data_IF_608920275312
#
_entry.id   IF_608920275312
#
_cell.length_a   1.000
_cell.length_b   1.000
_cell.length_c   1.000
_cell.angle_alpha   90.00
_cell.angle_beta   90.00
_cell.angle_gamma   90.00
#
_symmetry.space_group_name_H-M   'P 1'
#
loop_
_entity.id
_entity.type
_entity.pdbx_description
1 polymer ?
#
# COMPACT_ATOMS: atom_id res chain seq x y z
N UNK A 1 -20.10 14.37 -19.20
CA UNK A 1 -20.34 14.12 -16.97
C UNK A 1 -19.80 12.75 -17.26
N UNK A 2 -18.80 12.65 -16.79
CA UNK A 2 -18.19 11.31 -16.56
C UNK A 2 -19.08 10.65 -15.19
N UNK A 3 -19.76 9.73 -14.56
CA UNK A 3 -20.80 9.15 -13.72
C UNK A 3 -19.60 8.87 -12.98
N UNK A 4 -19.75 9.99 -11.29
CA UNK A 4 -18.96 9.51 -10.12
C UNK A 4 -19.71 9.02 -9.59
N UNK A 5 -20.38 7.47 -10.17
CA UNK A 5 -21.42 6.88 -9.39
C UNK A 5 -21.17 5.15 -9.61
N UNK A 6 -20.24 5.08 -10.22
CA UNK A 6 -19.93 3.42 -10.95
C UNK A 6 -19.12 2.97 -10.05
N UNK A 7 -18.26 3.29 -9.56
CA UNK A 7 -16.81 2.24 -8.88
C UNK A 7 -17.52 0.99 -7.79
N UNK A 8 -17.73 -0.16 -8.36
CA UNK A 8 -18.20 -1.05 -7.79
C UNK A 8 -16.72 -1.91 -7.44
N UNK A 9 -16.67 -1.96 -6.14
CA UNK A 9 -15.37 -2.95 -5.29
C UNK A 9 -15.84 -4.42 -4.89
N UNK A 10 -15.27 -5.09 -4.97
CA UNK A 10 -15.38 -6.40 -4.23
C UNK A 10 -15.27 -6.54 -2.67
N UNK A 11 -15.86 -6.52 -1.77
CA UNK A 11 -15.93 -6.05 -0.57
C UNK A 11 -14.78 -7.16 -0.17
N UNK A 12 -14.19 -6.79 0.61
CA UNK A 12 -13.05 -7.70 1.71
C UNK A 12 -13.68 -7.97 2.99
N UNK A 13 -13.21 -8.70 3.28
CA UNK A 13 -13.01 -9.15 4.95
C UNK A 13 -11.97 -7.95 5.75
N UNK A 14 -13.26 -7.70 6.92
CA UNK A 14 -12.76 -6.32 7.62
C UNK A 14 -11.55 -6.57 7.93
N UNK A 15 -10.48 -5.63 8.24
CA UNK A 15 -9.36 -5.45 8.48
C UNK A 15 -8.76 -4.56 9.73
N UNK A 16 -8.44 -4.89 10.72
CA UNK A 16 -8.17 -3.68 11.50
C UNK A 16 -7.19 -3.02 11.38
N UNK A 17 -7.40 -1.77 11.70
CA UNK A 17 -5.70 -0.51 11.47
C UNK A 17 -4.46 -1.37 12.49
N UNK A 18 -4.82 -2.34 13.33
CA UNK A 18 -3.79 -2.42 14.32
C UNK A 18 -2.92 -3.57 13.80
N UNK A 19 -4.30 -4.70 12.98
CA UNK A 19 -3.98 -5.59 11.97
C UNK A 19 -2.89 -5.27 11.20
N UNK A 20 -2.97 -4.27 10.52
CA UNK A 20 -2.15 -3.82 9.25
C UNK A 20 -1.06 -3.15 9.71
N UNK A 21 -1.13 -2.86 10.84
CA UNK A 21 0.26 -2.12 11.38
C UNK A 21 1.04 -3.17 11.83
N UNK A 22 0.57 -4.43 12.38
CA UNK A 22 1.52 -5.50 12.63
C UNK A 22 1.92 -6.25 11.69
N UNK A 23 1.17 -6.59 10.54
CA UNK A 23 1.40 -6.63 9.41
C UNK A 23 2.13 -6.10 8.39
N UNK A 24 2.51 -4.20 8.40
CA UNK A 24 3.42 -3.98 7.65
C UNK A 24 4.89 -4.06 8.65
N UNK A 25 4.70 -3.92 9.64
CA UNK A 25 6.20 -4.06 10.46
C UNK A 25 6.44 -5.89 10.32
N UNK A 26 5.76 -6.62 10.08
CA UNK A 26 6.45 -8.16 9.61
C UNK A 26 6.98 -7.97 7.74
N UNK A 27 6.31 -6.98 7.26
CA UNK A 27 7.06 -7.13 6.28
C UNK A 27 8.17 -6.56 6.14
N UNK A 28 8.37 -5.27 7.12
CA UNK A 28 9.63 -4.53 6.95
C UNK A 28 10.27 -5.53 7.41
N UNK A 29 10.41 -6.02 8.88
CA UNK A 29 11.20 -6.66 9.74
C UNK A 29 11.63 -8.34 8.75
N UNK A 30 11.64 -8.84 7.50
CA UNK A 30 11.35 -9.45 6.70
C UNK A 30 11.94 -9.21 5.49
N UNK A 31 12.27 -7.84 5.01
CA UNK A 31 12.85 -7.55 3.91
C UNK A 31 13.65 -6.55 4.22
N UNK A 32 13.96 -5.39 5.16
CA UNK A 32 14.57 -4.54 5.22
C UNK A 32 14.57 -4.31 6.93
N UNK A 33 14.92 -4.77 7.91
CA UNK A 33 14.87 -5.04 9.54
C UNK A 33 15.41 -3.83 10.09
N UNK A 34 16.40 -3.29 9.33
CA UNK A 34 17.66 -2.37 9.71
C UNK A 34 16.56 -0.64 10.16
N UNK A 35 14.98 -0.76 9.26
CA UNK A 35 14.31 0.18 9.13
C UNK A 35 13.45 -0.07 9.99
N UNK A 36 13.55 -0.84 10.92
CA UNK A 36 12.91 -0.93 12.01
C UNK A 36 13.86 -0.56 13.51
N UNK A 37 14.77 -0.17 12.72
CA UNK A 37 15.65 0.10 14.10
C UNK A 37 16.01 1.83 14.48
N UNK A 38 15.22 2.23 12.87
CA UNK A 38 15.42 4.09 13.00
C UNK A 38 14.47 4.49 11.91
N UNK A 39 14.39 6.10 12.42
CA UNK A 39 13.68 7.11 10.57
C UNK A 39 14.62 6.55 9.27
N UNK A 40 14.55 6.10 8.14
CA UNK A 40 14.99 5.80 7.39
C UNK A 40 13.83 5.39 6.27
N UNK A 41 14.07 5.73 4.56
CA UNK A 41 13.30 5.08 3.49
C UNK A 41 13.04 3.61 3.43
N UNK A 42 12.17 3.01 3.20
CA UNK A 42 12.26 1.35 2.53
C UNK A 42 13.07 1.40 0.69
N UNK A 43 13.86 0.84 1.34
CA UNK A 43 14.71 0.44 -0.65
C UNK A 43 13.75 -0.12 -1.70
N UNK A 44 12.44 -0.23 -2.24
CA UNK A 44 11.78 -0.25 -2.95
C UNK A 44 12.06 -0.87 -4.34
N UNK A 45 13.19 -0.41 -5.17
CA UNK A 45 13.86 -0.91 -5.81
C UNK A 45 14.30 -2.14 -5.64
N UNK A 46 15.56 -1.95 -4.50
CA UNK A 46 15.96 -3.13 -4.15
C UNK A 46 15.01 -4.41 -3.80
N UNK A 47 13.82 -4.32 -3.21
CA UNK A 47 12.79 -4.76 -2.64
C UNK A 47 12.18 -5.64 -4.06
N UNK A 48 12.09 -5.25 -5.39
CA UNK A 48 11.30 -5.09 -6.39
C UNK A 48 12.42 -6.28 -7.51
N UNK A 49 13.52 -5.93 -7.39
CA UNK A 49 14.82 -6.46 -7.92
C UNK A 49 15.04 -7.72 -7.29
N UNK A 50 15.19 -7.84 -6.08
CA UNK A 50 16.01 -8.81 -5.49
C UNK A 50 15.13 -9.91 -4.19
N UNK A 51 14.15 -9.20 -3.79
CA UNK A 51 13.68 -10.13 -2.94
C UNK A 51 12.19 -10.23 -2.97
N UNK A 52 10.83 -9.73 -3.56
CA UNK A 52 9.62 -9.66 -4.28
C UNK A 52 10.14 -10.90 -4.83
N UNK A 53 10.92 -11.06 -5.77
CA UNK A 53 10.40 -11.99 -6.62
C UNK A 53 11.03 -13.78 -6.14
N UNK A 54 11.44 -13.62 -5.07
CA UNK A 54 12.07 -14.80 -3.91
C UNK A 54 10.47 -15.23 -3.67
N UNK A 55 9.36 -14.30 -3.36
CA UNK A 55 8.07 -14.85 -2.70
C UNK A 55 7.08 -14.95 -3.88
N UNK A 56 7.43 -15.00 -5.14
CA UNK A 56 6.62 -15.49 -6.23
C UNK A 56 5.89 -13.65 -6.71
N UNK A 57 6.55 -12.64 -6.37
CA UNK A 57 5.33 -11.53 -6.47
C UNK A 57 6.65 -10.34 -7.70
N UNK A 58 6.29 -10.26 -8.69
CA UNK A 58 7.12 -9.98 -9.78
C UNK A 58 6.55 -8.85 -10.06
N UNK A 59 7.20 -7.49 -10.31
CA UNK A 59 7.20 -6.33 -10.36
C UNK A 59 7.03 -6.08 -12.10
N UNK A 60 6.42 -5.57 -12.88
CA UNK A 60 7.11 -5.06 -14.45
C UNK A 60 6.81 -3.82 -14.85
N UNK A 61 7.27 -3.49 -15.78
CA UNK A 61 6.62 -2.45 -16.46
C UNK A 61 5.77 -3.01 -17.81
N UNK A 62 4.73 -2.41 -17.79
CA UNK A 62 3.11 -2.58 -18.86
C UNK A 62 3.16 -1.05 -19.59
N UNK A 63 2.86 -1.75 -20.58
CA UNK A 63 1.95 -0.55 -21.75
C UNK A 63 1.24 0.26 -21.30
N UNK A 64 0.61 1.77 -21.71
CA UNK A 64 -0.57 1.99 -21.77
C UNK A 64 -1.67 1.87 -22.09
N UNK A 65 -1.32 1.46 -23.09
CA UNK A 65 -2.59 -0.06 -24.16
C UNK A 65 -3.06 -0.70 -22.54
N UNK A 66 -2.27 -1.81 -22.35
CA UNK A 66 -2.62 -2.39 -21.32
C UNK A 66 -3.00 -2.32 -19.99
N UNK A 67 -2.59 -1.01 -19.30
CA UNK A 67 -3.17 -0.49 -17.93
C UNK A 67 -4.35 -0.11 -18.68
N UNK A 68 -4.77 0.97 -19.50
CA UNK A 68 -5.88 1.71 -19.57
C UNK A 68 -5.73 3.17 -19.22
N UNK A 69 -6.63 3.16 -18.27
CA UNK A 69 -6.12 4.55 -17.50
C UNK A 69 -5.50 4.23 -16.30
N UNK A 70 -5.41 3.26 -15.93
CA UNK A 70 -4.52 2.99 -14.42
C UNK A 70 -2.97 3.43 -14.39
N UNK A 71 -2.53 3.72 -13.50
CA UNK A 71 -1.20 3.93 -13.64
C UNK A 71 -0.21 2.52 -12.94
N UNK A 72 -1.07 1.66 -12.40
CA UNK A 72 -0.63 0.49 -11.73
C UNK A 72 -1.56 -0.97 -11.62
N UNK A 73 -1.61 -1.90 -11.79
CA UNK A 73 -2.29 -2.84 -10.83
C UNK A 73 -1.88 -4.27 -10.92
N UNK A 74 -2.45 -4.91 -9.19
CA UNK A 74 -1.91 -6.55 -9.41
C UNK A 74 -3.03 -7.72 -9.77
N UNK A 75 -2.54 -8.23 -10.12
CA UNK A 75 -3.09 -9.67 -10.74
C UNK A 75 -2.79 -10.79 -9.94
N UNK A 76 -3.45 -11.80 -9.79
CA UNK A 76 -3.14 -12.93 -9.61
C UNK A 76 -2.60 -13.62 -10.95
N UNK A 77 -1.25 -14.16 -10.94
CA UNK A 77 -0.75 -14.43 -12.12
C UNK A 77 -1.15 -16.57 -11.82
N UNK A 78 -0.27 -17.31 -12.63
CA UNK A 78 -1.03 -18.75 -12.90
C UNK A 78 -0.03 -19.14 -11.38
N UNK A 79 -0.71 -20.18 -10.84
CA UNK A 79 0.18 -20.56 -9.43
C UNK A 79 -0.11 -19.76 -8.33
N UNK A 80 1.00 -20.01 -7.45
CA UNK A 80 0.84 -19.16 -6.33
C UNK A 80 1.62 -17.54 -6.32
N UNK A 81 2.71 -16.95 -7.97
CA UNK A 81 2.76 -16.04 -8.13
C UNK A 81 2.03 -14.79 -8.49
N UNK A 82 2.15 -14.00 -8.17
CA UNK A 82 1.46 -12.47 -8.18
C UNK A 82 2.50 -11.51 -9.02
N UNK A 83 1.60 -10.77 -10.08
CA UNK A 83 2.29 -9.76 -11.26
C UNK A 83 1.25 -8.40 -10.84
N UNK A 84 2.52 -7.32 -10.66
CA UNK A 84 2.39 -6.20 -10.11
C UNK A 84 2.83 -5.38 -11.59
N UNK A 85 1.77 -5.31 -12.33
CA UNK A 85 2.03 -4.06 -13.72
C UNK A 85 2.14 -2.84 -13.18
N UNK A 86 2.67 -2.07 -13.67
CA UNK A 86 3.19 -0.68 -13.49
C UNK A 86 3.59 -0.06 -14.91
N UNK A 87 2.96 1.50 -14.93
CA UNK A 87 3.67 2.23 -16.42
C UNK A 87 5.03 2.32 -16.29
N UNK A 88 5.75 2.70 -17.63
CA UNK A 88 6.94 3.07 -17.43
C UNK A 88 7.58 3.93 -16.93
N UNK A 89 6.54 5.03 -17.11
CA UNK A 89 7.05 6.04 -15.89
C UNK A 89 6.76 5.77 -14.25
N UNK A 90 6.29 4.82 -13.75
CA UNK A 90 6.64 4.62 -12.38
C UNK A 90 7.84 3.71 -12.47
N UNK A 91 8.08 2.37 -12.99
CA UNK A 91 8.44 1.74 -13.38
C UNK A 91 10.41 2.37 -13.38
N UNK A 92 10.87 3.53 -13.76
CA UNK A 92 11.73 4.29 -14.43
C UNK A 92 11.63 5.22 -13.09
N UNK A 93 10.89 5.71 -12.54
CA UNK A 93 11.22 6.73 -11.33
C UNK A 93 11.07 6.02 -10.17
N UNK A 94 10.99 4.83 -9.89
CA UNK A 94 11.54 4.50 -8.85
C UNK A 94 12.88 4.61 -8.44
N UNK A 95 13.73 4.48 -9.30
CA UNK A 95 15.32 4.97 -8.96
C UNK A 95 15.40 6.25 -8.78
N UNK A 96 14.62 7.12 -9.25
CA UNK A 96 14.93 8.84 -8.98
C UNK A 96 14.91 9.25 -8.01
N UNK A 97 16.14 9.77 -7.11
CA UNK A 97 15.90 10.40 -6.24
C UNK A 97 15.55 11.71 -5.80
N UNK A 98 14.91 12.50 -7.22
CA UNK A 98 14.78 13.84 -6.64
C UNK A 98 12.93 13.42 -6.95
N UNK A 99 12.42 12.71 -7.29
CA UNK A 99 10.75 13.03 -7.28
C UNK A 99 9.68 11.31 -7.29
N UNK A 100 10.65 9.96 -6.67
CA UNK A 100 10.53 9.09 -6.37
C UNK A 100 8.60 8.95 -5.51
N UNK A 101 8.57 9.74 -4.93
CA UNK A 101 7.42 9.91 -3.64
C UNK A 101 6.10 9.02 -4.14
N UNK A 102 5.61 9.26 -5.29
CA UNK A 102 4.61 8.93 -6.00
C UNK A 102 4.75 7.30 -7.04
N UNK A 103 5.93 7.27 -7.41
CA UNK A 103 6.20 6.14 -7.70
C UNK A 103 6.13 4.44 -6.50
N UNK A 104 7.23 5.18 -5.57
CA UNK A 104 7.35 4.20 -4.21
C UNK A 104 6.26 3.67 -3.85
N UNK A 105 5.04 4.64 -3.18
CA UNK A 105 3.59 4.68 -2.40
C UNK A 105 2.98 3.70 -3.46
N UNK A 106 2.50 4.12 -4.94
CA UNK A 106 1.87 3.36 -5.60
C UNK A 106 2.17 1.36 -5.92
N UNK A 107 4.28 1.40 -5.77
CA UNK A 107 4.10 -0.10 -5.69
C UNK A 107 4.46 -0.47 -4.55
N UNK A 108 4.20 0.66 -3.56
CA UNK A 108 3.84 -0.48 -2.00
C UNK A 108 2.21 -0.21 -1.91
N UNK A 109 1.55 0.14 -2.75
CA UNK A 109 0.08 0.02 -2.87
C UNK A 109 -0.21 -1.24 -3.29
N UNK A 110 0.11 -1.32 -4.49
CA UNK A 110 -0.13 -2.19 -5.40
C UNK A 110 0.58 -3.73 -4.63
N UNK A 111 1.49 -3.79 -4.03
CA UNK A 111 2.25 -4.85 -3.23
C UNK A 111 1.43 -5.16 -2.02
N UNK A 112 0.70 -4.04 -1.09
CA UNK A 112 -0.12 -4.14 -0.29
C UNK A 112 -1.81 -5.16 -0.99
N UNK A 113 -2.02 -4.81 -2.03
CA UNK A 113 -2.82 -6.10 -2.79
C UNK A 113 -2.49 -7.26 -2.99
N UNK A 114 -1.09 -7.39 -3.43
CA UNK A 114 -0.92 -8.83 -3.89
C UNK A 114 -0.59 -9.21 -2.40
N UNK A 115 -0.35 -9.07 -1.21
CA UNK A 115 -0.32 -9.82 -0.07
C UNK A 115 -1.48 -9.84 0.61
N UNK A 116 -2.49 -8.68 0.99
CA UNK A 116 -3.72 -8.79 1.37
C UNK A 116 -4.93 -9.65 0.38
N UNK A 117 -5.00 -9.04 -0.95
CA UNK A 117 -6.56 -9.57 -1.56
C UNK A 117 -6.36 -10.51 -2.73
N UNK A 118 -4.94 -10.95 -3.30
CA UNK A 118 -4.69 -11.99 -4.16
C UNK A 118 -5.27 -12.96 -3.87
N UNK A 119 -4.67 -13.63 -2.49
CA UNK A 119 -4.62 -14.87 -1.56
C UNK A 119 -6.11 -15.18 -1.66
N UNK A 120 -7.05 -13.94 -1.07
CA UNK A 120 -8.45 -14.32 -0.86
C UNK A 120 -9.16 -14.66 -2.37
N UNK A 121 -8.85 -13.58 -3.15
CA UNK A 121 -9.75 -13.74 -4.80
C UNK A 121 -9.26 -14.83 -5.05
N UNK A 122 -8.04 -16.04 -5.00
CA UNK A 122 -7.62 -16.76 -5.28
C UNK A 122 -8.23 -18.30 -4.87
N UNK A 123 -8.62 -18.46 -3.32
CA UNK A 123 -9.21 -19.18 -2.37
C UNK A 123 -10.52 -19.12 -3.04
N UNK A 124 -11.38 -18.14 -3.64
CA UNK A 124 -12.49 -18.17 -4.29
C UNK A 124 -12.87 -18.49 -5.30
N UNK A 125 -12.10 -18.58 -5.95
CA UNK A 125 -11.97 -19.05 -7.97
C UNK A 125 -12.11 -20.09 -7.58
N UNK A 126 -11.68 -21.20 -6.44
CA UNK A 126 -11.74 -22.78 -6.27
C UNK A 126 -12.78 -23.75 -5.73
N UNK A 127 -13.69 -22.70 -5.13
CA UNK A 127 -14.62 -23.62 -4.41
C UNK A 127 -15.86 -22.85 -4.28
N UNK A 128 -16.22 -21.58 -4.53
CA UNK A 128 -17.34 -20.51 -4.21
C UNK A 128 -17.81 -19.81 -4.85
N UNK A 129 -18.92 -20.56 -5.13
CA UNK A 129 -20.00 -19.68 -6.52
C UNK A 129 -20.90 -18.66 -5.20
N UNK A 130 -20.84 -18.20 -4.39
CA UNK A 130 -20.70 -17.28 -2.98
C UNK A 130 -20.69 -15.89 -4.13
N UNK A 131 -21.33 -15.42 -4.76
CA UNK A 131 -21.50 -14.42 -5.27
C UNK A 131 -20.28 -13.36 -4.48
N UNK A 132 -19.78 -13.24 -4.86
CA UNK A 132 -18.96 -11.75 -4.89
C UNK A 132 -19.62 -10.72 -4.76
N UNK A 133 -20.59 -9.87 -4.17
CA UNK A 133 -21.53 -8.96 -3.46
C UNK A 133 -20.42 -7.65 -4.17
N UNK A 134 -20.87 -7.28 -5.80
CA UNK A 134 -19.87 -5.96 -5.84
C UNK A 134 -20.87 -4.89 -5.34
N UNK A 135 -20.39 -4.14 -4.08
CA UNK A 135 -20.75 -3.48 -3.76
C UNK A 135 -20.77 -1.80 -4.32
N UNK A 136 -21.42 -0.75 -4.09
CA UNK A 136 -21.43 0.46 -4.57
C UNK A 136 -19.68 0.98 -3.66
N UNK A 137 -18.72 1.82 -4.05
CA UNK A 137 -17.96 1.67 -2.53
C UNK A 137 -18.11 2.40 -1.39
N UNK A 138 -19.06 3.44 -1.80
CA UNK A 138 -19.41 4.13 -0.66
C UNK A 138 -20.70 3.83 0.49
N UNK A 139 -21.06 2.43 -0.32
CA UNK A 139 -21.82 1.32 0.74
C UNK A 139 -20.55 0.61 1.74
N UNK A 140 -19.47 0.28 1.22
CA UNK A 140 -18.40 -0.15 2.29
C UNK A 140 -18.04 0.36 3.77
N UNK A 141 -17.90 -0.01 4.75
CA UNK A 141 -17.37 0.11 5.54
C UNK A 141 -15.86 0.23 5.61
N UNK A 142 -14.93 1.55 5.66
CA UNK A 142 -13.35 1.56 5.27
C UNK A 142 -12.58 -0.21 5.75
N UNK A 143 -13.04 -0.71 6.99
CA UNK A 143 -12.58 -1.78 7.12
C UNK A 143 -12.48 -2.92 6.30
N UNK A 144 -13.71 -2.77 5.06
CA UNK A 144 -14.32 -3.65 4.12
C UNK A 144 -13.52 -3.68 2.55
N UNK A 145 -13.11 -2.11 2.67
CA UNK A 145 -12.67 -1.22 1.64
C UNK A 145 -11.09 -1.76 1.00
N UNK A 146 -11.10 -2.79 -0.20
CA UNK A 146 -9.87 -3.27 -0.04
C UNK A 146 -8.77 -2.01 -0.77
N UNK A 147 -9.40 -0.89 -1.45
CA UNK A 147 -8.32 0.32 -1.27
C UNK A 147 -8.33 0.64 -0.15
N UNK A 148 -8.71 1.11 1.06
CA UNK A 148 -8.46 1.84 2.04
C UNK A 148 -7.23 0.64 2.92
N UNK A 149 -7.65 -0.85 2.53
CA UNK A 149 -6.46 -1.55 3.58
C UNK A 149 -5.49 -1.36 3.03
N UNK A 150 -5.44 -1.72 1.50
CA UNK A 150 -3.90 -1.68 0.89
C UNK A 150 -3.48 -0.33 1.25
N UNK A 151 -3.80 1.15 1.20
CA UNK A 151 -3.38 2.31 1.63
C UNK A 151 -2.55 2.27 2.92
N UNK A 152 -3.61 1.91 3.85
CA UNK A 152 -3.48 1.21 5.20
C UNK A 152 -1.77 0.67 5.57
N UNK A 153 -1.65 -0.53 4.77
CA UNK A 153 -0.68 -1.29 4.60
C UNK A 153 0.13 -0.64 4.14
N UNK A 154 0.20 -0.13 2.81
CA UNK A 154 1.47 0.64 2.39
C UNK A 154 1.57 1.83 3.61
N UNK A 155 1.23 2.48 4.03
CA UNK A 155 1.37 3.60 4.89
C UNK A 155 2.68 2.94 6.35
N UNK A 156 1.88 1.68 6.92
CA UNK A 156 2.95 1.14 7.59
C UNK A 156 4.20 0.32 7.53
N UNK A 157 3.70 0.11 6.18
CA UNK A 157 5.75 -0.12 5.27
C UNK A 157 6.20 0.48 5.25
N UNK A 158 5.91 1.93 4.64
CA UNK A 158 6.41 2.87 3.81
C UNK A 158 6.86 3.89 5.44
N UNK A 159 6.06 3.81 6.31
CA UNK A 159 6.97 4.70 7.42
C UNK A 159 6.31 3.65 9.00
N UNK A 160 6.83 2.89 9.37
CA UNK A 160 6.59 2.48 10.73
C UNK A 160 5.92 3.12 11.79
N UNK A 161 4.97 2.69 12.75
CA UNK A 161 4.80 3.06 13.88
C UNK A 161 6.33 3.60 14.92
N UNK A 162 6.31 2.78 14.60
CA UNK A 162 7.55 2.58 15.74
C UNK A 162 8.42 3.63 15.47
N UNK A 163 9.60 3.77 14.48
CA UNK A 163 10.30 4.19 13.96
C UNK A 163 9.72 5.87 13.88
N UNK A 164 8.11 6.14 13.40
CA UNK A 164 7.71 7.70 13.44
C UNK A 164 8.24 8.25 14.95
N UNK A 165 7.71 7.25 15.66
CA UNK A 165 7.51 7.29 17.29
C UNK A 165 9.05 7.98 17.32
N UNK A 166 10.60 7.33 17.26
CA UNK A 166 11.69 7.47 17.11
C UNK A 166 12.10 9.53 16.47
N UNK A 167 11.30 10.01 15.94
CA UNK A 167 11.30 11.33 15.39
C UNK A 167 11.32 12.77 16.26
N UNK A 168 12.09 13.27 16.42
CA UNK A 168 11.98 14.59 17.27
C UNK A 168 10.79 15.19 17.05
N UNK A 169 10.46 15.88 15.87
CA UNK A 169 9.62 16.13 14.84
C UNK A 169 9.12 15.16 14.04
N UNK A 170 7.42 15.37 14.44
CA UNK A 170 6.61 14.15 13.83
C UNK A 170 5.42 15.23 13.26
N UNK A 171 5.98 16.53 12.34
CA UNK A 171 5.12 17.00 11.95
C UNK A 171 5.25 16.19 9.98
N UNK A 172 4.25 16.47 9.38
CA UNK A 172 3.63 15.65 8.29
C UNK A 172 4.93 16.06 7.71
N UNK A 173 5.58 17.21 7.33
CA UNK A 173 7.26 17.31 6.55
C UNK A 173 8.27 16.67 6.87
N UNK A 174 8.37 16.67 8.47
CA UNK A 174 9.78 15.71 9.07
C UNK A 174 9.25 14.13 8.47
N UNK A 175 8.38 13.74 8.85
CA UNK A 175 7.73 12.24 8.38
C UNK A 175 7.88 12.14 6.93
N UNK A 176 7.33 13.23 6.24
CA UNK A 176 7.52 12.95 4.59
C UNK A 176 9.27 12.87 3.82
N UNK A 177 9.90 13.21 5.06
CA UNK A 177 11.48 13.62 4.56
C UNK A 177 12.20 12.42 5.12
N UNK A 178 11.84 12.15 6.50
CA UNK A 178 12.73 10.87 6.97
C UNK A 178 12.32 9.38 6.08
N UNK A 179 11.20 9.48 5.94
CA UNK A 179 10.68 8.46 4.90
C UNK A 179 10.61 8.10 3.29
N UNK A 180 10.80 9.46 3.17
CA UNK A 180 10.71 9.68 1.59
C UNK A 180 9.95 9.36 1.26
N UNK A 181 8.48 9.98 1.47
CA UNK A 181 7.47 10.30 0.70
C UNK A 181 6.92 11.51 0.34
N UNK A 182 5.62 11.84 0.23
CA UNK A 182 4.69 12.79 0.13
C UNK A 182 4.00 13.56 1.32
N UNK A 183 4.31 14.63 1.50
CA UNK A 183 3.68 15.16 3.06
C UNK A 183 2.05 15.15 3.13
N UNK A 184 1.13 15.16 1.96
CA UNK A 184 0.21 14.50 2.11
C UNK A 184 0.05 12.85 2.48
N UNK A 185 0.64 12.06 2.08
CA UNK A 185 0.53 10.85 2.27
C UNK A 185 0.88 10.78 3.82
N UNK A 186 1.85 11.23 4.40
CA UNK A 186 2.67 11.30 5.75
C UNK A 186 1.17 12.23 6.45
N UNK A 187 0.70 13.13 6.22
CA UNK A 187 -0.78 13.58 6.90
C UNK A 187 -1.24 12.56 6.86
N UNK A 188 -2.06 11.91 5.99
CA UNK A 188 -2.70 10.30 6.03
C UNK A 188 -2.72 9.90 7.35
N UNK A 189 -1.03 9.29 6.93
CA UNK A 189 -0.41 8.28 7.86
C UNK A 189 -0.39 8.45 9.37
N UNK A 190 -0.41 9.76 9.73
CA UNK A 190 -0.07 10.68 11.10
C UNK A 190 -1.81 10.71 11.94
N UNK A 191 -2.75 11.24 10.82
CA UNK A 191 -4.28 10.84 11.00
C UNK A 191 -4.28 9.74 11.50
N UNK A 192 -4.27 8.29 10.77
CA UNK A 192 -4.65 7.32 11.12
C UNK A 192 -3.64 7.06 12.28
N UNK A 193 -2.60 6.76 12.72
CA UNK A 193 -2.08 6.87 13.60
C UNK A 193 -2.65 7.19 14.92
N UNK A 194 -3.11 8.57 14.83
CA UNK A 194 -3.67 9.11 16.29
C UNK A 194 -5.33 8.88 16.23
N UNK A 195 -5.83 8.12 15.45
CA UNK A 195 -7.11 7.16 15.69
C UNK A 195 -6.75 5.68 16.89
N UNK A 196 -5.61 4.89 16.15
CA UNK A 196 -5.01 3.96 17.03
C UNK A 196 -4.60 4.46 18.04
N UNK A 197 -3.96 5.78 18.75
CA UNK A 197 -3.74 6.07 19.63
C UNK A 197 -4.86 6.70 20.88
N UNK A 198 -6.16 7.36 20.14
CA UNK A 198 -6.82 7.88 20.51
C UNK A 198 -7.19 9.16 20.73
N UNK A 199 -6.06 9.51 19.69
CA UNK A 199 -6.04 11.18 20.27
C UNK A 199 -6.88 12.09 18.93
N UNK A 200 -6.64 12.97 19.28
CA UNK A 200 -7.65 14.00 18.44
C UNK A 200 -6.67 14.18 17.14
N UNK A 201 -6.65 13.96 15.89
CA UNK A 201 -6.48 14.30 14.84
C UNK A 201 -6.15 15.57 14.24
N UNK A 202 -7.27 16.30 14.82
CA UNK A 202 -7.11 18.28 14.85
C UNK A 202 -5.72 18.53 15.17
N UNK A 203 -5.36 17.88 16.49
CA UNK A 203 -4.05 17.85 17.19
C UNK A 203 -2.72 17.81 16.57
N UNK A 204 -2.65 17.42 15.29
CA UNK A 204 -1.11 17.14 14.53
C UNK A 204 -0.88 18.03 13.47
N UNK A 205 -2.07 19.09 13.06
CA UNK A 205 -2.21 20.16 12.30
C UNK A 205 -1.46 21.17 12.43
N UNK A 206 -0.82 21.70 13.83
CA UNK A 206 -0.72 22.71 14.51
C UNK A 206 0.77 22.96 14.42
#
# INVERSE_FOLDING_TARGET
>A
MSDIFGETVIAMPALSLEYLETLGETVVSTFQPEALSGPQPIRVREWIDELLPRFGIHVMPASYEELGERVAVTYAAVGAESEILVSPWIYDNLADEERPHFARSTVIHELAHAILHVPLLRNRSEGSREMTKRLARRRLAEASDPEWQAWALAGAILMPRRTIAMLPDRSPRSVAEAFFVSQTFAEVRLERLAVLSGEDPSRLAR
#
